data_IF_403508675302
#
_entry.id   IF_403508675302
#
_cell.length_a   1.000
_cell.length_b   1.000
_cell.length_c   1.000
_cell.angle_alpha   90.00
_cell.angle_beta   90.00
_cell.angle_gamma   90.00
#
_symmetry.space_group_name_H-M   'P 1'
#
loop_
_entity.id
_entity.type
_entity.pdbx_description
1 polymer ?
#
# COMPACT_ATOMS: atom_id res chain seq x y z
N UNK A 1 -24.85 11.05 -11.68
CA UNK A 1 -23.66 11.77 -10.13
C UNK A 1 -23.59 10.25 -9.47
N UNK A 2 -22.27 9.64 -9.48
CA UNK A 2 -22.29 8.56 -8.09
C UNK A 2 -20.86 8.73 -8.08
N UNK A 3 -20.46 9.54 -7.19
CA UNK A 3 -19.38 9.42 -5.91
C UNK A 3 -17.80 9.30 -6.56
N UNK A 4 -17.11 10.37 -6.81
CA UNK A 4 -15.75 10.49 -6.74
C UNK A 4 -15.47 10.11 -5.28
N UNK A 5 -15.43 9.38 -4.24
CA UNK A 5 -15.43 9.14 -3.19
C UNK A 5 -13.72 8.30 -3.47
N UNK A 6 -12.92 8.76 -2.83
CA UNK A 6 -11.46 8.79 -2.60
C UNK A 6 -11.21 7.17 -1.48
N UNK A 7 -10.75 6.45 -2.11
CA UNK A 7 -10.25 4.90 -1.71
C UNK A 7 -9.32 4.64 -0.96
N UNK A 8 -9.65 4.20 -0.01
CA UNK A 8 -8.50 3.60 0.76
C UNK A 8 -8.56 2.07 1.25
N UNK A 9 -6.78 1.80 1.39
CA UNK A 9 -6.55 0.53 1.72
C UNK A 9 -5.78 0.28 3.34
N UNK A 10 -6.31 -0.79 3.49
CA UNK A 10 -5.22 -0.91 4.69
C UNK A 10 -5.07 -2.34 4.80
N UNK A 11 -3.19 -2.54 4.86
CA UNK A 11 -2.61 -3.98 4.93
C UNK A 11 -2.13 -3.70 6.22
N UNK A 12 -2.12 -5.15 6.75
CA UNK A 12 -1.17 -5.83 7.95
C UNK A 12 -0.50 -7.05 7.38
N UNK A 13 1.03 -6.89 7.45
CA UNK A 13 1.51 -7.91 6.99
C UNK A 13 2.94 -8.32 7.92
N UNK A 14 2.96 -9.48 8.02
CA UNK A 14 3.93 -10.31 8.94
C UNK A 14 4.92 -11.45 7.88
N UNK A 15 5.73 -10.68 8.15
CA UNK A 15 7.58 -11.13 7.37
C UNK A 15 7.14 -12.51 8.40
N UNK A 16 8.54 -13.35 7.69
CA UNK A 16 9.29 -14.39 8.07
C UNK A 16 10.31 -13.69 9.62
N UNK A 17 10.33 -13.97 10.33
CA UNK A 17 11.96 -13.62 11.54
C UNK A 17 12.87 -13.54 10.82
N UNK A 18 13.08 -12.13 11.07
CA UNK A 18 14.25 -11.06 10.59
C UNK A 18 14.08 -10.74 9.24
N UNK A 19 13.21 -10.44 8.68
CA UNK A 19 12.74 -10.86 7.24
C UNK A 19 12.09 -9.04 6.99
N UNK A 20 11.56 -8.55 8.22
CA UNK A 20 10.79 -7.40 7.65
C UNK A 20 11.50 -6.10 6.98
N UNK A 21 12.38 -6.15 7.01
CA UNK A 21 13.14 -5.02 6.19
C UNK A 21 13.34 -5.11 4.89
N UNK A 22 13.66 -6.62 4.46
CA UNK A 22 13.16 -7.21 3.00
C UNK A 22 11.79 -7.02 2.67
N UNK A 23 11.13 -7.20 3.43
CA UNK A 23 9.54 -7.34 3.23
C UNK A 23 9.14 -5.15 2.95
N UNK A 24 9.86 -4.88 3.74
CA UNK A 24 9.42 -3.19 3.55
C UNK A 24 10.48 -2.50 2.11
N UNK A 25 11.41 -3.05 1.76
CA UNK A 25 12.03 -2.68 0.55
C UNK A 25 11.41 -3.38 -0.48
N UNK A 26 10.82 -4.14 -0.77
CA UNK A 26 9.85 -5.07 -1.66
C UNK A 26 8.09 -4.10 -1.74
N UNK A 27 7.98 -3.72 -0.34
CA UNK A 27 6.49 -3.02 -0.58
C UNK A 27 7.01 -0.90 -1.23
N UNK A 28 7.97 -0.66 -0.74
CA UNK A 28 9.10 0.22 -1.48
C UNK A 28 9.13 0.51 -2.47
N UNK A 29 9.95 -0.67 -3.35
CA UNK A 29 9.93 -0.72 -4.79
C UNK A 29 8.53 -1.12 -5.61
N UNK A 30 7.89 -1.34 -4.92
CA UNK A 30 6.02 -1.58 -5.34
C UNK A 30 5.82 -0.06 -5.44
N UNK A 31 5.84 0.72 -4.89
CA UNK A 31 5.37 2.29 -5.01
C UNK A 31 6.42 2.70 -5.67
N UNK A 32 7.32 2.36 -5.82
CA UNK A 32 8.14 3.26 -7.25
C UNK A 32 7.74 2.46 -8.13
N UNK A 33 7.39 1.47 -8.41
CA UNK A 33 6.86 1.35 -9.54
C UNK A 33 5.41 1.66 -10.09
N UNK A 34 4.58 2.20 -9.32
CA UNK A 34 3.44 2.96 -9.50
C UNK A 34 3.27 4.08 -9.99
N UNK A 35 4.49 4.34 -10.00
CA UNK A 35 5.08 6.18 -10.48
C UNK A 35 3.88 7.10 -10.05
N UNK A 36 4.35 8.33 -10.11
CA UNK A 36 3.63 9.85 -9.67
C UNK A 36 2.57 9.74 -10.56
N UNK A 37 2.19 8.77 -11.25
CA UNK A 37 0.63 9.41 -12.00
C UNK A 37 -0.45 8.66 -11.90
N UNK A 38 -0.32 7.70 -11.23
CA UNK A 38 -1.46 6.27 -10.41
C UNK A 38 -2.37 6.72 -9.95
N UNK A 39 -2.66 7.78 -9.23
CA UNK A 39 -3.73 8.02 -8.38
C UNK A 39 -3.75 7.94 -6.84
N UNK A 40 -2.62 7.46 -6.58
CA UNK A 40 -2.43 7.16 -5.40
C UNK A 40 -1.81 8.56 -4.40
N UNK A 41 -2.44 9.16 -3.48
CA UNK A 41 -2.20 10.18 -2.92
C UNK A 41 -1.59 9.90 -1.54
N UNK A 42 -1.33 9.24 -1.01
CA UNK A 42 -0.71 8.94 -0.01
C UNK A 42 -0.63 7.36 0.47
N UNK A 43 1.00 7.47 0.35
CA UNK A 43 1.44 5.72 1.14
C UNK A 43 2.25 6.08 2.20
N UNK A 44 2.00 4.54 3.49
CA UNK A 44 2.96 5.02 4.72
C UNK A 44 2.66 3.00 4.64
N UNK A 45 4.25 3.11 4.95
CA UNK A 45 4.83 1.59 5.90
C UNK A 45 4.85 1.60 6.95
N UNK A 46 4.63 1.10 7.98
CA UNK A 46 4.75 1.55 9.35
C UNK A 46 5.31 0.22 10.24
N UNK A 47 6.55 -0.12 10.46
CA UNK A 47 6.68 -0.98 11.46
C UNK A 47 5.97 -1.09 12.58
N UNK A 48 5.66 -2.49 13.32
CA UNK A 48 4.86 -2.40 14.53
C UNK A 48 5.62 -2.62 15.91
N UNK A 49 4.90 -1.62 16.80
CA UNK A 49 6.09 -1.53 17.54
C UNK A 49 5.67 -2.55 18.78
N UNK A 50 4.75 -3.37 18.65
CA UNK A 50 4.96 -4.52 19.44
C UNK A 50 5.09 -6.24 19.13
N UNK A 51 5.15 -6.06 17.64
CA UNK A 51 5.89 -6.97 17.00
C UNK A 51 6.82 -7.28 15.99
N UNK A 52 8.26 -7.18 16.14
CA UNK A 52 9.39 -6.62 15.31
C UNK A 52 9.12 -7.08 14.14
N UNK A 53 8.22 -8.23 13.60
CA UNK A 53 8.51 -8.64 12.37
C UNK A 53 6.66 -8.21 11.27
N UNK A 54 6.08 -7.60 11.94
CA UNK A 54 4.92 -7.02 11.67
C UNK A 54 5.02 -5.52 10.94
N UNK A 55 3.91 -5.56 9.70
CA UNK A 55 4.10 -3.74 8.84
C UNK A 55 2.65 -3.86 8.57
N UNK A 56 2.37 -2.36 8.85
CA UNK A 56 0.94 -1.68 8.54
C UNK A 56 1.60 -1.18 7.40
N UNK A 57 0.82 -1.34 6.25
CA UNK A 57 0.37 -0.48 5.04
C UNK A 57 -0.87 0.38 4.87
N UNK A 58 -0.72 1.80 4.62
CA UNK A 58 -1.82 2.47 5.00
C UNK A 58 -1.92 2.87 3.22
N UNK A 59 -2.99 3.21 2.32
CA UNK A 59 -3.04 3.62 1.22
C UNK A 59 -3.76 4.55 0.77
N UNK A 60 -4.24 5.72 -0.02
CA UNK A 60 -5.11 6.64 -0.08
C UNK A 60 -4.83 7.03 -1.72
N UNK A 61 -6.15 6.75 -2.18
CA UNK A 61 -5.88 6.71 -3.72
C UNK A 61 -7.56 7.52 -3.65
N UNK A 62 -7.53 8.78 -5.23
CA UNK A 62 -8.09 9.27 -5.77
C UNK A 62 -9.59 8.74 -5.99
N UNK A 63 -9.42 7.34 -6.08
CA UNK A 63 -10.71 6.62 -6.09
C UNK A 63 -10.65 5.22 -6.48
N UNK A 64 -11.29 4.22 -6.54
CA UNK A 64 -11.12 2.62 -6.57
C UNK A 64 -10.64 2.18 -8.08
N UNK A 65 -10.45 3.13 -9.46
CA UNK A 65 -10.65 2.66 -10.57
C UNK A 65 -8.65 2.77 -10.77
N UNK A 66 -8.66 3.58 -9.98
CA UNK A 66 -6.78 4.20 -10.05
C UNK A 66 -6.07 3.32 -9.51
N UNK A 67 -6.37 2.74 -8.39
CA UNK A 67 -6.35 1.81 -7.66
C UNK A 67 -6.38 0.85 -8.26
N UNK A 68 -7.19 -0.03 -8.80
CA UNK A 68 -7.42 -1.63 -9.46
C UNK A 68 -6.40 -0.96 -10.80
N UNK A 69 -5.89 -0.04 -11.38
CA UNK A 69 -5.37 -0.18 -12.61
C UNK A 69 -4.01 -0.37 -12.02
N UNK A 70 -3.33 0.64 -11.25
CA UNK A 70 -2.25 0.78 -10.93
C UNK A 70 -1.50 -0.74 -10.06
N UNK A 71 -2.42 -1.34 -9.26
CA UNK A 71 -2.18 -2.38 -8.78
C UNK A 71 -2.12 -3.47 -9.95
N UNK A 72 -2.81 -3.41 -10.77
CA UNK A 72 -2.83 -4.55 -11.93
C UNK A 72 -2.13 -4.29 -13.28
N UNK A 73 -1.31 -2.95 -13.13
CA UNK A 73 0.01 -2.34 -14.18
C UNK A 73 0.91 -3.82 -13.85
N UNK A 74 1.73 -4.09 -15.14
CA UNK A 74 2.99 -5.11 -15.11
C UNK A 74 3.93 -4.93 -14.39
N UNK A 75 4.41 -3.49 -14.10
CA UNK A 75 5.64 -3.30 -13.29
C UNK A 75 5.31 -3.59 -11.73
N UNK A 76 4.17 -2.92 -11.13
CA UNK A 76 3.60 -3.28 -9.76
C UNK A 76 3.72 -4.77 -9.64
N UNK A 77 2.80 -5.57 -10.55
CA UNK A 77 2.36 -7.14 -10.65
C UNK A 77 4.11 -7.77 -10.42
N UNK A 78 4.66 -7.71 -11.66
CA UNK A 78 6.66 -7.65 -10.95
C UNK A 78 7.15 -7.69 -10.32
N UNK A 79 7.09 -6.72 -9.23
CA UNK A 79 7.43 -6.28 -7.54
C UNK A 79 6.67 -7.46 -7.06
N UNK A 80 5.54 -7.13 -6.94
CA UNK A 80 4.26 -8.12 -5.42
C UNK A 80 4.13 -9.40 -5.67
N UNK A 81 4.53 -9.66 -6.85
CA UNK A 81 5.07 -11.40 -6.65
C UNK A 81 6.26 -11.85 -5.93
N UNK A 82 6.68 -11.07 -5.71
CA UNK A 82 8.10 -11.21 -4.67
C UNK A 82 7.72 -11.72 -2.92
N UNK A 83 6.46 -10.66 -3.02
CA UNK A 83 6.27 -10.46 -0.91
C UNK A 83 5.82 -12.16 -0.87
N UNK A 84 5.08 -12.47 -1.10
CA UNK A 84 4.39 -14.00 -0.15
C UNK A 84 5.64 -14.94 0.14
N UNK A 85 6.70 -14.90 -0.58
CA UNK A 85 7.39 -15.79 0.07
C UNK A 85 8.31 -15.29 1.13
N UNK A 86 8.19 -13.97 1.75
CA UNK A 86 8.53 -13.52 2.86
C UNK A 86 7.50 -13.18 4.04
N UNK A 87 6.67 -13.70 3.70
CA UNK A 87 5.21 -13.73 4.52
C UNK A 87 5.33 -14.94 5.36
N UNK A 88 5.11 -15.00 6.93
CA UNK A 88 5.17 -15.67 7.87
C UNK A 88 3.49 -16.24 7.75
N UNK A 89 2.28 -15.52 7.15
CA UNK A 89 1.37 -15.50 7.08
C UNK A 89 0.38 -14.76 6.01
N UNK A 90 -0.77 -15.33 5.73
CA UNK A 90 -1.78 -14.59 4.82
C UNK A 90 -1.81 -13.19 5.69
N UNK A 91 -1.24 -12.04 4.50
CA UNK A 91 -1.86 -10.88 4.63
C UNK A 91 -3.14 -10.68 5.18
N UNK A 92 -3.16 -9.80 5.96
CA UNK A 92 -5.00 -9.02 6.48
C UNK A 92 -4.85 -7.58 5.82
N UNK A 93 -6.34 -7.42 5.57
CA UNK A 93 -6.48 -6.03 5.46
C UNK A 93 -8.06 -6.02 4.81
N UNK A 94 -8.22 -4.59 5.22
CA UNK A 94 -9.92 -3.93 4.66
C UNK A 94 -9.59 -2.58 3.50
N UNK A 95 -10.55 -2.30 3.02
CA UNK A 95 -10.81 -1.63 1.79
C UNK A 95 -12.06 -0.08 2.38
N UNK A 96 -11.71 0.95 2.60
CA UNK A 96 -12.36 1.76 2.88
C UNK A 96 -12.87 2.56 1.72
N UNK A 97 -13.94 3.47 2.33
CA UNK A 97 -14.46 4.93 1.33
C UNK A 97 -13.80 5.77 2.36
N UNK A 98 -13.26 6.66 1.66
CA UNK A 98 -12.73 7.75 2.70
C UNK A 98 -13.75 8.76 3.24
N UNK A 99 -14.04 9.30 4.17
CA UNK A 99 -15.43 10.15 4.52
C UNK A 99 -14.79 11.37 5.27
N UNK A 100 -13.28 11.60 5.21
CA UNK A 100 -12.16 12.47 5.60
C UNK A 100 -11.22 11.99 5.42
N UNK A 101 -10.06 13.12 4.81
CA UNK A 101 -8.82 12.90 4.62
C UNK A 101 -8.30 14.41 4.77
N UNK A 102 -7.33 14.67 5.77
CA UNK A 102 -6.55 16.00 6.37
C UNK A 102 -5.34 16.08 5.77
N UNK A 103 -4.97 16.62 4.90
CA UNK A 103 -3.25 16.69 4.38
C UNK A 103 -3.16 16.34 2.81
N UNK A 104 -2.85 16.76 1.99
CA UNK A 104 -1.62 18.00 1.72
C UNK A 104 -2.40 19.55 1.17
N UNK A 105 -1.73 20.34 0.99
CA UNK A 105 -1.51 21.62 0.15
C UNK A 105 -0.51 21.00 -0.65
N UNK A 106 -0.56 21.55 -1.77
CA UNK A 106 0.43 21.98 -2.64
C UNK A 106 1.76 22.34 -2.50
N UNK A 107 2.83 22.00 -2.58
CA UNK A 107 4.16 22.92 -2.42
C UNK A 107 4.52 24.24 -3.18
N UNK A 108 4.04 25.04 -2.89
CA UNK A 108 5.04 25.98 -3.46
C UNK A 108 6.73 26.48 -3.60
#
# INVERSE_FOLDING_TARGET
MSSDSMFSVYGRMTALPGRRDDLIALLLDGFRAAGENGGLLAYTVNAALDDPDTVWLTQLWADKEAHDTTTRSEAVVGVTRQVPPLLAQQPEGCYGHVVHAAGQAAKG
#
